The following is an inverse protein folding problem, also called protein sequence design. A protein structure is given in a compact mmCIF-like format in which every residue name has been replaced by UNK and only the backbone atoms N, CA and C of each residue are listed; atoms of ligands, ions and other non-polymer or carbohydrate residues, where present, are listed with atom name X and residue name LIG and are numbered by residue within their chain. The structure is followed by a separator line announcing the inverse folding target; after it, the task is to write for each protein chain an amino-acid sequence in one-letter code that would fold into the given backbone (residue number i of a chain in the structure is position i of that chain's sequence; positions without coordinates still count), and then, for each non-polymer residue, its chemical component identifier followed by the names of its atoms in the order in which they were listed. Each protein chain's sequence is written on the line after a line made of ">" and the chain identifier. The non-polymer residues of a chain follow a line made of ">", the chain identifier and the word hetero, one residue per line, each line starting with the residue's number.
data_IF_075394724636
#
_entry.id   IF_075394724636
#
_cell.length_a   1.000
_cell.length_b   1.000
_cell.length_c   1.000
_cell.angle_alpha   90.00
_cell.angle_beta   90.00
_cell.angle_gamma   90.00
#
_symmetry.space_group_name_H-M   'P 1'
#
loop_
_entity.id
_entity.type
_entity.pdbx_description
1 polymer ?
#
# COMPACT_ATOMS: atom_id res chain seq x y z
N UNK A 1 -58.97 -82.73 4.19
CA UNK A 1 -59.12 -84.02 2.76
C UNK A 1 -60.34 -82.90 1.77
N UNK A 2 -59.29 -82.19 0.95
CA UNK A 2 -60.19 -81.83 0.06
C UNK A 2 -59.24 -81.97 -1.64
N UNK A 3 -60.03 -82.54 -2.44
CA UNK A 3 -59.49 -82.52 -3.26
C UNK A 3 -59.10 -81.65 -4.37
N UNK A 4 -58.35 -81.11 -5.63
CA UNK A 4 -58.45 -81.68 -7.08
C UNK A 4 -59.90 -81.26 -7.52
N UNK A 5 -60.19 -80.03 -8.39
CA UNK A 5 -59.16 -79.43 -9.54
C UNK A 5 -59.99 -78.82 -10.36
N UNK A 6 -59.37 -78.06 -11.19
CA UNK A 6 -58.87 -76.85 -11.90
C UNK A 6 -59.80 -76.56 -12.76
N UNK A 7 -58.42 -75.49 -14.01
CA UNK A 7 -58.79 -74.90 -15.26
C UNK A 7 -59.66 -73.67 -15.84
N UNK A 8 -59.13 -72.59 -16.43
CA UNK A 8 -59.39 -72.27 -17.55
C UNK A 8 -60.81 -71.00 -17.34
N UNK A 9 -60.20 -69.39 -17.32
CA UNK A 9 -60.26 -68.87 -18.26
C UNK A 9 -58.98 -67.82 -17.93
N UNK A 10 -58.34 -67.74 -18.99
CA UNK A 10 -57.82 -65.97 -19.61
C UNK A 10 -58.92 -65.39 -20.41
N UNK A 11 -59.33 -64.26 -19.67
CA UNK A 11 -59.97 -63.28 -20.41
C UNK A 11 -59.19 -62.03 -20.35
N UNK A 12 -58.46 -61.89 -21.60
CA UNK A 12 -57.37 -60.55 -21.64
C UNK A 12 -58.60 -59.13 -21.39
N UNK A 13 -57.94 -58.76 -20.20
CA UNK A 13 -58.50 -57.20 -19.90
C UNK A 13 -57.15 -56.58 -19.59
N UNK A 14 -56.25 -56.47 -20.76
CA UNK A 14 -54.91 -55.86 -20.17
C UNK A 14 -55.09 -54.54 -21.49
N UNK A 15 -55.67 -54.48 -22.37
CA UNK A 15 -55.48 -54.17 -23.55
C UNK A 15 -56.24 -52.62 -23.37
N UNK A 16 -57.26 -52.23 -22.21
CA UNK A 16 -58.35 -51.03 -22.10
C UNK A 16 -57.33 -50.46 -20.97
N UNK A 17 -56.54 -50.70 -20.06
CA UNK A 17 -55.74 -49.92 -19.22
C UNK A 17 -55.01 -49.28 -19.10
N UNK A 18 -54.39 -49.36 -20.47
CA UNK A 18 -53.31 -48.42 -20.59
C UNK A 18 -53.88 -47.14 -21.48
N UNK A 19 -54.75 -47.22 -21.59
CA UNK A 19 -55.25 -45.84 -22.72
C UNK A 19 -55.75 -45.16 -21.87
N UNK A 20 -56.29 -45.32 -21.20
CA UNK A 20 -57.48 -44.33 -19.90
C UNK A 20 -56.36 -43.54 -18.71
N UNK A 21 -55.41 -43.35 -18.68
CA UNK A 21 -54.43 -42.97 -17.63
C UNK A 21 -53.37 -41.84 -18.35
N UNK A 22 -53.42 -41.98 -19.36
CA UNK A 22 -52.56 -40.95 -20.95
C UNK A 22 -53.22 -39.88 -20.74
N UNK A 23 -54.53 -39.38 -20.45
CA UNK A 23 -55.61 -38.76 -20.87
C UNK A 23 -55.78 -37.28 -19.81
N UNK A 24 -55.39 -37.73 -18.62
CA UNK A 24 -56.26 -36.84 -17.58
C UNK A 24 -54.97 -36.95 -16.05
N UNK A 25 -53.97 -36.35 -16.48
CA UNK A 25 -54.10 -35.13 -15.19
C UNK A 25 -52.45 -34.14 -16.19
N UNK A 26 -53.51 -33.04 -16.50
CA UNK A 26 -52.27 -30.98 -16.51
C UNK A 26 -51.14 -30.89 -16.03
N UNK A 27 -50.22 -30.84 -16.14
CA UNK A 27 -49.53 -30.04 -14.97
C UNK A 27 -49.12 -28.73 -15.47
N UNK A 28 -49.71 -28.09 -14.83
CA UNK A 28 -49.60 -26.55 -14.72
C UNK A 28 -48.31 -25.73 -15.15
N UNK A 29 -48.00 -24.98 -16.38
CA UNK A 29 -46.80 -24.26 -16.45
C UNK A 29 -46.70 -23.53 -15.01
N UNK A 30 -46.27 -23.66 -14.16
CA UNK A 30 -46.07 -22.67 -12.92
C UNK A 30 -44.51 -23.27 -13.10
N UNK A 31 -43.75 -21.60 -12.73
CA UNK A 31 -42.32 -21.56 -12.62
C UNK A 31 -41.33 -21.27 -13.69
N UNK A 32 -41.46 -20.69 -15.23
CA UNK A 32 -40.77 -19.84 -15.68
C UNK A 32 -41.37 -18.71 -15.27
N UNK A 33 -40.13 -18.03 -14.48
CA UNK A 33 -39.05 -17.41 -14.39
C UNK A 33 -38.48 -17.32 -13.09
N UNK A 34 -37.70 -18.09 -12.28
CA UNK A 34 -36.81 -17.54 -10.82
C UNK A 34 -35.72 -17.03 -11.44
N UNK A 35 -35.42 -16.95 -12.09
CA UNK A 35 -33.67 -17.00 -12.68
C UNK A 35 -33.33 -16.24 -13.22
N UNK A 36 -34.30 -15.08 -13.29
CA UNK A 36 -33.31 -13.27 -13.84
C UNK A 36 -33.27 -13.16 -12.61
N UNK A 37 -34.67 -13.06 -12.21
CA UNK A 37 -33.77 -11.94 -10.69
C UNK A 37 -32.74 -12.21 -9.75
N UNK A 38 -32.78 -13.90 -9.35
CA UNK A 38 -31.31 -14.44 -8.90
C UNK A 38 -29.92 -13.76 -9.64
N UNK A 39 -29.93 -13.75 -10.75
CA UNK A 39 -29.28 -13.16 -11.53
C UNK A 39 -29.24 -11.80 -11.73
N UNK A 40 -30.10 -10.81 -11.47
CA UNK A 40 -30.02 -9.43 -11.20
C UNK A 40 -29.30 -9.03 -9.75
N UNK A 41 -29.75 -9.41 -8.68
CA UNK A 41 -29.46 -9.35 -7.58
C UNK A 41 -28.16 -9.72 -7.23
N UNK A 42 -27.17 -10.74 -8.02
CA UNK A 42 -26.01 -11.41 -8.39
C UNK A 42 -24.91 -9.89 -9.03
N UNK A 43 -25.38 -9.70 -10.05
CA UNK A 43 -25.15 -8.27 -10.67
C UNK A 43 -25.02 -6.97 -9.73
N UNK A 44 -26.40 -6.62 -9.45
CA UNK A 44 -25.98 -5.68 -7.97
C UNK A 44 -25.20 -5.74 -7.14
N UNK A 45 -25.25 -6.83 -6.51
CA UNK A 45 -24.05 -6.97 -5.43
C UNK A 45 -22.45 -7.27 -6.16
N UNK A 46 -22.46 -7.43 -7.28
CA UNK A 46 -20.89 -7.59 -8.55
C UNK A 46 -20.97 -5.59 -8.21
N UNK A 47 -21.85 -5.14 -9.01
CA UNK A 47 -22.14 -3.76 -8.87
C UNK A 47 -21.58 -2.98 -8.00
N UNK A 48 -22.25 -3.25 -6.53
CA UNK A 48 -22.20 -2.21 -5.74
C UNK A 48 -20.89 -2.76 -5.17
N UNK A 49 -20.44 -3.94 -5.22
CA UNK A 49 -18.62 -3.90 -5.09
C UNK A 49 -17.77 -3.50 -5.87
N UNK A 50 -18.03 -3.42 -7.37
CA UNK A 50 -17.33 -2.75 -8.06
C UNK A 50 -17.58 -0.61 -8.18
N UNK A 51 -18.91 -0.38 -7.49
CA UNK A 51 -18.26 0.90 -6.54
C UNK A 51 -17.64 1.26 -5.36
N UNK A 52 -17.56 -0.25 -4.69
CA UNK A 52 -16.64 -0.05 -3.35
C UNK A 52 -15.39 -0.13 -4.32
N UNK A 53 -14.92 -0.71 -5.01
CA UNK A 53 -13.71 -1.15 -5.88
C UNK A 53 -13.79 0.21 -6.26
N UNK A 54 -13.93 1.34 -7.19
CA UNK A 54 -14.27 2.17 -7.98
C UNK A 54 -13.99 3.41 -7.10
N UNK A 55 -14.24 3.75 -5.93
CA UNK A 55 -14.02 4.45 -4.66
C UNK A 55 -12.31 4.56 -4.29
N UNK A 56 -12.15 3.26 -4.14
CA UNK A 56 -10.73 2.58 -4.06
C UNK A 56 -10.09 3.21 -5.30
N UNK A 57 -10.07 2.76 -6.51
CA UNK A 57 -9.37 3.31 -7.27
C UNK A 57 -9.38 4.65 -7.90
N UNK A 58 -10.50 5.36 -6.96
CA UNK A 58 -10.74 6.99 -7.47
C UNK A 58 -9.61 7.58 -6.37
N UNK A 59 -9.75 6.93 -4.63
CA UNK A 59 -8.90 7.62 -4.34
C UNK A 59 -7.02 7.03 -3.95
N UNK A 60 -6.95 5.49 -4.46
CA UNK A 60 -5.95 5.49 -4.84
C UNK A 60 -5.42 6.10 -6.02
N UNK A 61 -5.93 6.40 -7.52
CA UNK A 61 -5.61 7.30 -8.42
C UNK A 61 -5.53 8.93 -7.97
N UNK A 62 -6.16 9.52 -6.94
CA UNK A 62 -5.86 10.39 -6.40
C UNK A 62 -4.79 10.51 -5.50
N UNK A 63 -4.46 9.81 -5.25
CA UNK A 63 -2.73 9.43 -4.47
C UNK A 63 -1.99 9.30 -5.50
N UNK A 64 -2.43 8.40 -6.46
CA UNK A 64 -1.47 8.42 -7.63
C UNK A 64 -1.10 9.54 -7.98
N UNK A 65 -1.80 10.86 -7.75
CA UNK A 65 -2.02 11.85 -8.88
C UNK A 65 -0.80 13.01 -8.00
N UNK A 66 -1.15 12.69 -6.90
CA UNK A 66 -0.34 13.12 -5.75
C UNK A 66 1.30 12.63 -5.58
N UNK A 67 1.28 11.44 -5.71
CA UNK A 67 2.48 10.71 -5.72
C UNK A 67 3.26 10.98 -7.24
N UNK A 68 2.46 11.28 -8.24
CA UNK A 68 3.25 11.64 -9.24
C UNK A 68 3.97 13.04 -9.58
N UNK A 69 3.13 13.88 -8.56
CA UNK A 69 3.77 15.04 -9.09
C UNK A 69 4.59 15.24 -7.44
N UNK A 70 4.95 14.73 -6.74
CA UNK A 70 5.82 14.34 -6.10
C UNK A 70 6.93 13.64 -7.15
N UNK A 71 6.48 12.27 -7.89
CA UNK A 71 7.58 11.50 -8.49
C UNK A 71 7.90 12.79 -10.06
N UNK A 72 7.19 13.98 -10.30
CA UNK A 72 8.31 14.56 -11.56
C UNK A 72 9.93 15.64 -10.83
N UNK A 73 9.80 15.83 -9.73
CA UNK A 73 11.00 16.23 -8.96
C UNK A 73 11.96 15.05 -8.27
N UNK A 74 11.36 13.81 -7.93
CA UNK A 74 12.09 12.49 -7.39
C UNK A 74 12.59 11.83 -8.80
N UNK A 75 14.26 11.87 -9.31
CA UNK A 75 14.44 10.87 -10.37
C UNK A 75 13.62 9.63 -10.15
N UNK A 76 13.31 9.52 -11.43
CA UNK A 76 12.78 8.17 -11.46
C UNK A 76 13.24 6.90 -10.86
N UNK A 77 14.66 6.86 -10.42
CA UNK A 77 15.60 5.85 -9.64
C UNK A 77 15.14 5.66 -8.20
N UNK A 78 15.10 6.77 -7.69
CA UNK A 78 14.98 7.40 -6.14
C UNK A 78 13.35 6.18 -5.05
N UNK A 79 12.84 6.18 -6.38
CA UNK A 79 11.26 5.85 -5.44
C UNK A 79 10.89 4.09 -5.81
N UNK A 80 11.60 4.46 -7.29
CA UNK A 80 11.58 3.11 -7.75
C UNK A 80 12.48 2.08 -6.79
N UNK A 81 14.05 2.36 -6.18
CA UNK A 81 14.38 1.39 -5.77
C UNK A 81 13.76 0.92 -4.42
N UNK A 82 13.43 2.10 -3.59
CA UNK A 82 12.43 2.57 -2.76
C UNK A 82 11.52 1.27 -2.54
N UNK A 83 10.13 0.85 -3.28
CA UNK A 83 9.38 0.23 -3.26
C UNK A 83 10.00 -1.33 -4.15
N UNK A 84 10.86 -1.48 -4.58
CA UNK A 84 11.54 -2.56 -5.38
C UNK A 84 11.86 -3.50 -4.03
N UNK A 85 12.80 -2.11 -2.87
CA UNK A 85 13.36 -3.15 -1.46
C UNK A 85 12.14 -3.53 -0.37
N UNK A 86 11.18 -2.34 -0.39
CA UNK A 86 10.45 -2.75 0.21
C UNK A 86 9.49 -4.07 -0.14
N UNK A 87 9.48 -4.19 -1.52
CA UNK A 87 8.65 -5.43 -1.73
C UNK A 87 9.66 -6.49 -1.17
N UNK A 88 10.69 -6.70 -1.85
CA UNK A 88 11.99 -7.84 -1.65
C UNK A 88 11.91 -7.89 0.31
N UNK A 89 11.78 -6.60 0.93
CA UNK A 89 11.87 -6.63 2.61
C UNK A 89 10.66 -7.27 3.02
N UNK A 90 9.41 -7.00 2.43
CA UNK A 90 8.16 -8.21 2.71
C UNK A 90 8.16 -9.25 2.56
N UNK A 91 8.52 -9.72 1.01
CA UNK A 91 8.49 -11.05 0.50
C UNK A 91 9.55 -12.01 1.39
N UNK A 92 10.70 -11.56 1.59
CA UNK A 92 12.04 -11.90 2.37
C UNK A 92 11.55 -12.49 4.28
N UNK A 93 10.78 -11.18 4.24
CA UNK A 93 10.22 -11.09 6.06
C UNK A 93 9.06 -12.30 6.53
N UNK A 94 8.34 -12.23 4.95
CA UNK A 94 7.40 -13.42 5.08
C UNK A 94 7.78 -14.45 5.48
N UNK A 95 8.62 -14.77 4.21
CA UNK A 95 9.30 -16.06 4.15
C UNK A 95 9.88 -16.44 5.26
N UNK A 96 11.06 -16.06 5.87
CA UNK A 96 11.61 -15.81 6.94
C UNK A 96 10.60 -15.83 8.47
N UNK A 97 9.33 -15.15 8.20
CA UNK A 97 8.33 -15.27 9.58
C UNK A 97 7.70 -16.48 9.67
N UNK A 98 7.57 -17.31 8.42
CA UNK A 98 6.91 -18.82 7.90
C UNK A 98 7.39 -19.65 8.19
N UNK A 99 8.83 -19.76 7.59
CA UNK A 99 9.94 -20.44 8.23
C UNK A 99 10.54 -20.92 10.06
N UNK A 100 10.19 -19.24 10.55
CA UNK A 100 10.39 -19.24 12.08
C UNK A 100 8.93 -19.87 13.16
N UNK A 101 8.15 -19.52 12.62
CA UNK A 101 6.77 -19.57 13.24
C UNK A 101 5.58 -20.59 12.92
N UNK A 102 5.74 -21.62 11.97
CA UNK A 102 5.56 -22.63 11.67
C UNK A 102 5.83 -23.69 12.40
N UNK A 103 4.86 -24.61 12.81
CA UNK A 103 4.66 -25.49 13.88
C UNK A 103 4.98 -25.41 15.41
N UNK A 104 4.98 -24.17 15.60
CA UNK A 104 4.56 -23.11 17.43
C UNK A 104 3.43 -23.88 17.54
N UNK A 105 3.59 -24.27 18.68
CA UNK A 105 2.11 -24.27 19.58
C UNK A 105 1.64 -22.49 19.64
N UNK A 106 0.50 -22.56 19.32
CA UNK A 106 -0.59 -21.09 19.42
C UNK A 106 0.29 -19.87 18.32
N UNK A 107 0.70 -20.69 17.51
CA UNK A 107 0.94 -19.85 16.07
C UNK A 107 -0.17 -19.80 15.98
N UNK A 108 -0.78 -18.09 14.76
CA UNK A 108 -1.88 -17.98 13.72
C UNK A 108 -0.99 -18.52 12.41
N UNK A 109 0.51 -18.15 11.90
CA UNK A 109 1.11 -18.46 11.01
C UNK A 109 1.17 -20.10 10.42
N UNK A 110 -0.07 -20.42 9.47
CA UNK A 110 0.36 -21.58 9.04
C UNK A 110 0.54 -21.66 7.28
N UNK A 111 0.35 -19.96 6.64
CA UNK A 111 0.70 -20.62 5.27
C UNK A 111 1.12 -19.36 5.19
N UNK A 112 2.08 -19.38 3.61
CA UNK A 112 2.98 -18.37 3.49
C UNK A 112 1.98 -17.14 3.16
N UNK A 113 0.69 -16.73 2.89
CA UNK A 113 -0.23 -15.96 2.48
C UNK A 113 -0.23 -15.22 4.22
N UNK A 114 -0.35 -15.77 5.57
CA UNK A 114 -1.05 -15.09 6.60
C UNK A 114 0.58 -14.62 7.05
N UNK A 115 1.90 -14.87 6.47
CA UNK A 115 2.90 -14.52 7.27
C UNK A 115 3.11 -13.03 6.12
N UNK A 116 2.53 -13.09 4.83
CA UNK A 116 2.43 -11.98 3.95
C UNK A 116 1.79 -11.12 4.40
N UNK A 117 0.71 -11.43 4.94
CA UNK A 117 -0.24 -10.53 5.62
C UNK A 117 0.16 -9.60 6.80
N UNK A 118 0.53 -10.57 7.88
CA UNK A 118 1.74 -10.00 8.89
C UNK A 118 2.77 -9.17 8.74
N UNK A 119 3.32 -9.98 8.00
CA UNK A 119 4.66 -8.62 7.39
C UNK A 119 3.66 -7.53 7.19
N UNK A 120 2.87 -7.10 5.97
CA UNK A 120 2.73 -6.07 5.25
C UNK A 120 1.78 -5.17 6.60
N UNK A 121 1.14 -6.08 7.86
CA UNK A 121 0.60 -5.14 8.47
C UNK A 121 2.09 -4.26 10.08
N UNK A 122 2.87 -5.26 9.81
CA UNK A 122 4.07 -4.53 10.50
C UNK A 122 4.46 -3.34 9.82
N UNK A 123 4.72 -3.61 8.42
CA UNK A 123 5.21 -2.49 7.70
C UNK A 123 4.76 -1.13 7.51
N UNK A 124 3.28 -1.12 7.77
CA UNK A 124 2.49 0.07 7.56
C UNK A 124 2.17 0.37 9.43
N UNK A 125 2.64 -0.02 10.25
CA UNK A 125 2.45 -0.02 11.64
C UNK A 125 0.87 -0.11 12.22
N UNK A 126 0.18 -0.70 11.34
CA UNK A 126 -1.22 -1.30 12.05
C UNK A 126 -0.94 -1.97 12.87
N UNK A 127 -0.36 -2.72 12.59
CA UNK A 127 0.31 -3.93 14.26
C UNK A 127 -0.90 -5.04 13.80
N UNK A 128 0.19 -6.65 14.18
CA UNK A 128 -0.79 -7.63 13.36
C UNK A 128 -1.28 -8.67 14.94
N UNK A 129 -2.50 -9.12 14.54
CA UNK A 129 -3.21 -10.20 15.68
C UNK A 129 -2.27 -11.04 16.16
N UNK A 130 -1.70 -11.12 15.96
CA UNK A 130 0.04 -12.32 16.57
C UNK A 130 1.13 -11.47 16.55
N UNK A 131 1.77 -12.19 17.58
CA UNK A 131 3.45 -12.09 18.06
C UNK A 131 4.31 -13.12 17.72
N UNK A 132 5.33 -12.60 17.60
CA UNK A 132 6.15 -14.04 17.27
C UNK A 132 6.53 -14.61 18.55
N UNK A 133 6.73 -16.18 18.82
CA UNK A 133 7.11 -16.49 19.98
C UNK A 133 8.19 -16.96 19.94
N UNK A 134 8.97 -17.70 18.97
CA UNK A 134 10.64 -17.50 18.15
C UNK A 134 11.58 -16.38 18.71
N UNK A 135 12.77 -16.47 19.24
CA UNK A 135 13.81 -15.91 19.26
C UNK A 135 14.04 -15.32 18.23
N UNK A 136 13.96 -15.87 17.17
CA UNK A 136 14.31 -16.07 15.62
C UNK A 136 13.11 -14.78 15.04
N UNK A 137 12.15 -15.02 15.11
CA UNK A 137 10.70 -14.56 14.52
C UNK A 137 10.64 -12.95 15.42
N UNK A 138 11.09 -12.95 16.99
CA UNK A 138 11.11 -11.69 17.88
C UNK A 138 12.28 -10.28 17.06
N UNK A 139 13.60 -11.11 17.06
CA UNK A 139 14.47 -10.61 16.32
C UNK A 139 13.80 -9.72 14.99
N UNK A 140 13.39 -10.87 13.60
CA UNK A 140 12.72 -10.30 12.67
C UNK A 140 11.77 -9.54 12.60
N UNK A 141 11.11 -9.50 13.86
CA UNK A 141 9.95 -8.63 14.24
C UNK A 141 10.49 -7.30 14.36
N UNK A 142 11.28 -7.16 15.38
CA UNK A 142 12.71 -5.54 15.45
C UNK A 142 12.94 -5.22 14.46
N UNK A 143 13.63 -5.78 13.56
CA UNK A 143 14.70 -5.52 12.33
C UNK A 143 13.12 -4.42 11.34
N UNK A 144 11.89 -5.79 11.16
CA UNK A 144 10.79 -5.28 10.41
C UNK A 144 10.28 -3.80 10.80
N UNK A 145 10.50 -3.56 12.07
CA UNK A 145 9.21 -2.65 12.43
C UNK A 145 10.55 -1.57 12.46
N UNK A 146 11.77 -1.76 12.51
CA UNK A 146 12.92 -0.56 12.59
C UNK A 146 13.40 -0.01 10.91
N UNK A 147 12.62 -1.02 10.40
CA UNK A 147 12.93 -0.56 8.47
C UNK A 147 11.66 0.33 8.30
N UNK A 148 10.45 -0.09 8.83
CA UNK A 148 9.06 0.42 8.54
C UNK A 148 9.15 1.82 9.12
N UNK A 149 10.06 2.59 10.29
CA UNK A 149 9.78 3.60 10.51
C UNK A 149 11.12 4.27 9.91
N UNK A 150 11.79 3.60 9.25
CA UNK A 150 13.20 4.03 8.36
C UNK A 150 12.81 4.81 6.69
N UNK A 151 11.70 4.15 6.71
CA UNK A 151 11.20 4.28 5.56
C UNK A 151 9.94 5.57 5.59
N UNK A 152 9.52 5.27 6.65
CA UNK A 152 8.82 6.92 7.12
C UNK A 152 9.97 7.89 7.52
N UNK A 153 10.99 8.04 7.46
CA UNK A 153 11.52 9.00 7.88
C UNK A 153 12.43 9.65 6.59
N UNK A 154 12.76 8.49 5.82
CA UNK A 154 13.24 8.95 4.63
C UNK A 154 12.16 9.47 3.13
N UNK A 155 10.47 8.97 3.65
CA UNK A 155 9.51 9.32 2.98
C UNK A 155 9.43 11.03 3.45
N UNK A 156 9.71 11.85 4.79
CA UNK A 156 9.60 12.47 5.60
C UNK A 156 10.74 13.82 4.78
N UNK A 157 11.64 13.06 5.34
CA UNK A 157 12.92 13.69 4.21
C UNK A 157 13.51 14.28 3.24
N UNK A 158 12.46 13.15 2.30
CA UNK A 158 12.16 13.40 0.91
C UNK A 158 11.38 14.43 0.79
N UNK A 159 10.10 14.47 1.24
CA UNK A 159 8.91 15.57 1.25
C UNK A 159 9.77 17.37 1.71
N UNK A 160 10.61 16.97 2.83
CA UNK A 160 11.16 18.05 3.13
C UNK A 160 12.54 18.66 2.12
N UNK A 161 13.26 18.11 1.71
CA UNK A 161 13.98 18.18 0.72
C UNK A 161 13.55 19.00 -0.26
N UNK A 162 11.98 18.16 -1.08
CA UNK A 162 11.48 18.87 -2.12
C UNK A 162 11.14 20.19 -1.77
N UNK A 163 10.54 20.47 -0.63
CA UNK A 163 10.04 21.73 -0.41
C UNK A 163 11.56 22.62 -0.36
N UNK A 164 12.87 22.08 0.06
CA UNK A 164 14.14 23.13 -0.05
C UNK A 164 14.67 23.32 -1.41
N UNK A 165 14.36 22.24 -2.38
CA UNK A 165 14.50 22.31 -3.53
C UNK A 165 14.04 23.62 -4.11
N UNK A 166 12.48 23.51 -3.66
CA UNK A 166 11.47 24.39 -4.26
C UNK A 166 11.72 25.78 -4.04
N UNK A 167 11.82 25.82 -2.61
CA UNK A 167 12.47 26.94 -1.99
C UNK A 167 13.51 27.69 -2.85
N UNK A 168 14.14 27.05 -2.96
CA UNK A 168 15.76 27.37 -3.83
C UNK A 168 15.78 27.99 -5.31
N UNK A 169 14.63 27.25 -5.82
CA UNK A 169 14.35 27.54 -7.52
C UNK A 169 13.43 28.74 -7.19
N UNK A 170 12.85 28.88 -5.97
CA UNK A 170 12.08 30.62 -6.33
C UNK A 170 13.47 30.83 -5.92
N UNK A 171 14.46 31.90 -6.51
CA UNK A 171 15.35 32.58 -6.88
C UNK A 171 15.82 33.73 -5.34
N UNK A 172 14.72 33.79 -4.60
CA UNK A 172 14.79 34.55 -3.56
C UNK A 172 15.49 33.87 -2.29
N UNK A 173 16.08 32.79 -2.33
CA UNK A 173 17.31 31.99 -0.99
C UNK A 173 18.49 32.37 -1.60
N UNK A 174 19.22 31.81 -2.39
CA UNK A 174 20.29 31.80 -3.43
C UNK A 174 20.59 33.21 -3.80
N UNK A 175 19.74 33.96 -4.07
CA UNK A 175 20.17 35.58 -4.72
C UNK A 175 20.37 35.90 -3.33
N UNK A 176 19.14 35.88 -2.21
CA UNK A 176 19.48 35.95 -1.23
C UNK A 176 20.71 35.97 -0.45
N UNK A 177 21.16 34.77 -0.33
CA UNK A 177 22.61 34.70 0.23
C UNK A 177 24.04 35.21 -0.66
N UNK A 178 23.67 35.33 -1.63
CA UNK A 178 24.55 35.96 -2.79
C UNK A 178 25.02 36.87 -2.67
N UNK A 179 23.81 37.98 -2.04
CA UNK A 179 24.29 39.73 -1.88
C UNK A 179 23.95 39.53 -0.51
N UNK A 180 24.13 38.99 0.25
CA UNK A 180 24.71 38.94 1.61
C UNK A 180 26.11 39.16 1.88
N UNK A 181 26.41 37.75 1.20
CA UNK A 181 27.97 37.60 1.22
C UNK A 181 28.38 39.10 0.41
N UNK A 182 28.45 39.71 -1.06
CA UNK A 182 28.39 40.99 -1.19
C UNK A 182 28.82 42.05 -0.20
N UNK A 183 27.30 41.84 0.24
CA UNK A 183 27.11 42.94 1.09
C UNK A 183 28.07 42.91 2.35
N UNK A 184 28.91 42.02 2.39
CA UNK A 184 29.31 41.45 3.87
C UNK A 184 31.00 41.62 3.40
N UNK A 185 31.59 41.16 1.86
CA UNK A 185 32.76 41.57 1.39
C UNK A 185 33.06 43.39 1.40
N UNK A 186 32.50 43.99 1.07
CA UNK A 186 32.12 45.47 0.76
C UNK A 186 32.79 46.03 1.85
N UNK A 187 31.43 45.84 3.42
CA UNK A 187 31.71 45.56 4.45
C UNK A 187 33.31 46.08 5.18
N UNK A 188 33.72 44.87 4.74
CA UNK A 188 34.88 44.32 5.61
C UNK A 188 36.50 44.95 4.23
N UNK A 189 35.90 45.62 3.22
CA UNK A 189 36.75 46.39 2.40
C UNK A 189 36.84 47.59 2.89
N UNK A 190 35.44 47.92 3.51
CA UNK A 190 35.53 49.57 3.68
C UNK A 190 36.20 49.59 5.51
N UNK A 191 35.82 48.01 6.02
CA UNK A 191 37.10 48.53 7.46
C UNK A 191 38.73 48.26 7.45
N UNK A 192 38.55 47.84 6.14
CA UNK A 192 40.03 47.70 6.08
C UNK A 192 40.78 49.01 5.57
N UNK A 193 39.95 49.84 4.82
CA UNK A 193 40.72 50.96 4.18
C UNK A 193 40.47 51.98 5.61
N UNK A 194 39.31 51.65 6.24
CA UNK A 194 39.59 52.28 7.67
C UNK A 194 40.97 52.59 8.28
N UNK A 195 40.93 51.46 8.47
CA UNK A 195 42.01 50.49 9.30
C UNK A 195 43.34 51.66 8.60
N UNK A 196 43.72 51.56 7.26
CA UNK A 196 45.11 51.86 6.84
C UNK A 196 45.15 53.40 6.66
N UNK A 197 44.36 53.76 6.87
CA UNK A 197 44.17 55.13 7.04
C UNK A 197 44.18 56.36 8.47
N UNK A 198 43.81 55.11 10.03
CA UNK A 198 44.39 55.46 10.70
C UNK A 198 45.90 54.70 11.30
N UNK A 199 46.30 54.02 10.14
CA UNK A 199 47.79 53.53 10.51
C UNK A 199 48.49 54.63 9.97
N UNK A 200 48.20 55.16 8.82
CA UNK A 200 48.93 56.08 8.61
C UNK A 200 48.73 57.92 8.80
N UNK A 201 47.62 58.31 9.31
CA UNK A 201 47.23 59.57 10.49
C UNK A 201 48.47 59.49 11.40
N UNK A 202 48.21 58.24 12.09
CA UNK A 202 49.50 58.02 13.35
C UNK A 202 50.33 57.93 13.13
N UNK A 203 50.69 57.05 12.05
CA UNK A 203 52.21 57.42 11.33
C UNK A 203 52.88 59.02 11.23
N UNK A 204 52.20 59.72 10.74
CA UNK A 204 52.74 60.70 10.30
C UNK A 204 52.83 61.62 12.06
N UNK A 205 51.85 61.47 12.73
CA UNK A 205 51.28 62.10 13.71
C UNK A 205 52.64 62.09 14.86
N UNK A 206 52.94 60.48 14.90
CA UNK A 206 53.96 59.99 15.59
C UNK A 206 55.69 60.54 15.04
N UNK A 207 56.18 60.65 14.01
CA UNK A 207 56.68 61.41 13.19
C UNK A 207 57.17 63.01 13.79
N UNK A 208 56.05 64.04 12.89
CA UNK A 208 55.91 65.62 13.78
C UNK A 208 56.25 65.54 15.51
N UNK A 209 56.36 64.46 16.38
CA UNK A 209 56.48 64.62 17.44
C UNK A 209 57.95 64.55 18.03
N UNK A 210 58.71 63.86 16.88
CA UNK A 210 60.32 63.55 16.88
C UNK A 210 61.07 64.65 16.21
N UNK A 211 60.42 65.86 15.83
CA UNK A 211 61.09 66.86 15.34
C UNK A 211 61.06 68.02 15.93
#
# INVERSE_FOLDING_TARGET
>A
MAAYQPMERMHDGRAERDEADSRSRAVPPRDLIPAVRVLGIFRAVRALGALRGARLVRVASSANRGMRALGSVMGRRGIGYVATLSLVVTLTGAAGMYAFERGVPGSTIDSFASALWWTAMILTTMGSDYFPRTAEGRLLCLLLATYGFAIFGYVAATIASFFVARDADTDQGEIAGAKQIVALERAVAGLRSRIDVLISTLGESGVRRQE
#
